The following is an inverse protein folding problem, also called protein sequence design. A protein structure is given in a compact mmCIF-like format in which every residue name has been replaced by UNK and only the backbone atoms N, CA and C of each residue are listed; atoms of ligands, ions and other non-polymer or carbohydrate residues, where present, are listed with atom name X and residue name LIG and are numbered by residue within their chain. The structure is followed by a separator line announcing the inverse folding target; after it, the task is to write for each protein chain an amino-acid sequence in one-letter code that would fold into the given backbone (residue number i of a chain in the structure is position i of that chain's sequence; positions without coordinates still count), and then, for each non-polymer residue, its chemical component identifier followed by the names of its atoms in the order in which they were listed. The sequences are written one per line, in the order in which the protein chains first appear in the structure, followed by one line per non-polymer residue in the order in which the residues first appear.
data_IF_713335085626
#
_entry.id   IF_713335085626
#
_cell.length_a   1.000
_cell.length_b   1.000
_cell.length_c   1.000
_cell.angle_alpha   90.00
_cell.angle_beta   90.00
_cell.angle_gamma   90.00
#
_symmetry.space_group_name_H-M   'P 1'
#
loop_
_entity.id
_entity.type
_entity.pdbx_description
1 polymer ?
#
# COMPACT_ATOMS: atom_id res chain seq x y z
N UNK A 1 49.60 0.13 -45.82
CA UNK A 1 48.45 -0.22 -45.00
C UNK A 1 47.03 -0.41 -45.38
N UNK A 2 46.41 -0.84 -46.12
CA UNK A 2 45.58 -0.94 -47.28
C UNK A 2 44.08 -1.31 -46.60
N UNK A 3 43.97 -0.76 -45.32
CA UNK A 3 42.48 -0.77 -44.52
C UNK A 3 42.89 0.59 -43.22
N UNK A 4 41.11 1.41 -43.05
CA UNK A 4 41.33 2.11 -42.81
C UNK A 4 40.71 1.40 -41.47
N UNK A 5 40.43 2.18 -40.11
CA UNK A 5 39.43 1.67 -39.02
C UNK A 5 38.64 2.94 -38.76
N UNK A 6 36.86 3.04 -38.86
CA UNK A 6 36.13 3.95 -38.53
C UNK A 6 35.48 3.40 -37.72
N UNK A 7 35.90 4.69 -36.58
CA UNK A 7 34.69 4.51 -35.32
C UNK A 7 33.79 5.41 -35.26
N UNK A 8 33.11 4.72 -34.81
CA UNK A 8 31.30 5.03 -35.50
C UNK A 8 30.58 5.79 -33.64
N UNK A 9 30.77 6.80 -33.49
CA UNK A 9 30.00 6.98 -31.80
C UNK A 9 29.11 7.86 -31.63
N UNK A 10 28.04 7.52 -31.15
CA UNK A 10 25.97 8.16 -31.36
C UNK A 10 25.76 8.19 -29.94
N UNK A 11 25.86 9.39 -29.32
CA UNK A 11 24.81 9.44 -27.93
C UNK A 11 23.85 8.74 -27.58
N UNK A 12 24.01 7.77 -26.65
CA UNK A 12 23.32 6.17 -26.58
C UNK A 12 22.76 4.96 -27.91
N UNK A 13 24.14 5.32 -28.46
CA UNK A 13 24.54 4.05 -29.13
C UNK A 13 25.96 3.29 -28.94
N UNK A 14 25.99 1.96 -28.77
CA UNK A 14 27.61 1.37 -28.63
C UNK A 14 28.22 1.69 -29.38
N UNK A 15 29.33 1.83 -29.41
CA UNK A 15 30.46 2.19 -30.43
C UNK A 15 30.72 0.79 -31.07
N UNK A 16 31.17 1.54 -32.35
CA UNK A 16 30.97 0.34 -33.52
C UNK A 16 32.09 1.04 -34.63
N UNK A 17 33.52 -0.37 -34.38
CA UNK A 17 34.28 0.11 -35.20
C UNK A 17 34.03 -0.54 -36.94
N UNK A 18 34.61 -0.31 -37.71
CA UNK A 18 34.57 -0.79 -38.57
C UNK A 18 35.95 -0.94 -39.49
N UNK A 19 36.44 -1.79 -39.87
CA UNK A 19 38.01 -1.55 -41.33
C UNK A 19 37.16 -1.65 -42.27
N UNK A 20 37.71 -0.74 -43.06
CA UNK A 20 37.48 -1.09 -44.38
C UNK A 20 38.64 -0.94 -44.94
N UNK A 21 38.76 -1.96 -46.28
CA UNK A 21 39.96 -1.87 -47.06
C UNK A 21 39.43 -0.83 -48.24
N UNK A 22 40.93 -0.99 -49.43
CA UNK A 22 40.78 0.01 -49.84
C UNK A 22 39.96 -0.44 -51.41
N UNK A 23 39.45 -1.28 -51.11
CA UNK A 23 38.98 -2.22 -52.57
C UNK A 23 37.35 -1.70 -52.47
N UNK A 24 37.06 -1.36 -51.32
CA UNK A 24 35.37 -0.91 -50.92
C UNK A 24 35.35 0.62 -50.54
N UNK A 25 36.08 1.55 -50.57
CA UNK A 25 36.24 2.79 -50.86
C UNK A 25 34.92 3.39 -51.38
N UNK A 26 34.43 2.59 -52.67
CA UNK A 26 33.33 3.83 -53.14
C UNK A 26 31.79 2.98 -53.15
N UNK A 27 31.90 2.16 -52.15
CA UNK A 27 30.35 1.46 -51.85
C UNK A 27 30.23 2.16 -50.31
N UNK A 28 28.70 2.39 -50.59
CA UNK A 28 27.86 3.07 -49.39
C UNK A 28 27.85 1.87 -48.57
N UNK A 29 28.23 2.42 -47.01
CA UNK A 29 28.56 1.17 -46.10
C UNK A 29 27.06 1.83 -44.99
N UNK A 30 26.50 0.82 -45.02
CA UNK A 30 25.19 0.84 -44.16
C UNK A 30 25.73 0.32 -42.82
N UNK A 31 25.06 1.24 -41.24
CA UNK A 31 25.93 0.87 -40.11
C UNK A 31 24.62 0.80 -39.20
N UNK A 32 24.48 -0.10 -38.77
CA UNK A 32 23.17 -0.06 -37.73
C UNK A 32 23.69 -0.05 -36.18
N UNK A 33 23.58 0.92 -35.85
CA UNK A 33 23.95 0.89 -34.67
C UNK A 33 22.97 0.50 -33.27
N UNK A 34 23.44 -0.58 -32.42
CA UNK A 34 22.83 -1.09 -31.36
C UNK A 34 22.63 0.15 -30.13
N UNK A 35 21.65 0.10 -29.59
CA UNK A 35 21.59 0.87 -28.67
C UNK A 35 22.43 0.45 -27.04
N UNK A 36 22.90 1.42 -26.69
CA UNK A 36 24.14 1.09 -25.65
C UNK A 36 22.67 0.98 -24.42
N UNK A 37 22.24 -0.44 -24.44
CA UNK A 37 22.08 -0.18 -23.05
C UNK A 37 23.08 -0.70 -21.99
N UNK A 38 23.94 0.73 -21.85
CA UNK A 38 24.21 0.66 -20.32
C UNK A 38 22.64 0.51 -19.57
N UNK A 39 22.97 -0.82 -18.72
CA UNK A 39 22.45 -0.86 -17.83
C UNK A 39 22.60 0.55 -16.92
N UNK A 40 21.71 1.88 -17.07
CA UNK A 40 21.23 2.61 -16.23
C UNK A 40 21.91 2.40 -14.72
N UNK A 41 23.27 2.61 -14.28
CA UNK A 41 23.65 2.29 -12.75
C UNK A 41 22.65 3.04 -12.15
N UNK A 42 22.44 2.20 -11.22
CA UNK A 42 21.16 2.52 -10.53
C UNK A 42 21.04 3.36 -9.35
N UNK A 43 20.28 4.70 -9.97
CA UNK A 43 21.13 5.94 -8.62
C UNK A 43 20.15 5.59 -7.75
N UNK A 44 20.93 6.00 -6.81
CA UNK A 44 19.89 6.00 -5.58
C UNK A 44 19.41 7.77 -5.24
N UNK A 45 18.06 7.71 -5.42
CA UNK A 45 17.54 9.23 -5.13
C UNK A 45 17.42 9.65 -3.85
N UNK A 46 18.23 10.44 -3.81
CA UNK A 46 18.49 11.19 -2.11
C UNK A 46 17.36 11.88 -1.69
N UNK A 47 17.08 12.73 -2.61
CA UNK A 47 15.67 13.66 -2.19
C UNK A 47 15.77 15.40 -2.83
N UNK A 48 17.28 15.08 -1.71
CA UNK A 48 17.50 16.70 -1.67
C UNK A 48 18.60 17.52 -2.91
N UNK A 49 19.52 16.39 -3.18
CA UNK A 49 20.72 16.60 -4.02
C UNK A 49 20.41 15.27 -5.03
N UNK A 50 21.26 15.76 -6.46
CA UNK A 50 21.53 14.59 -7.29
C UNK A 50 21.31 13.72 -7.06
N UNK A 51 20.94 12.56 -8.20
CA UNK A 51 21.20 11.11 -8.04
C UNK A 51 22.86 10.84 -8.45
N UNK A 52 22.94 10.26 -6.99
CA UNK A 52 23.78 9.22 -6.33
C UNK A 52 23.97 7.99 -6.92
N UNK A 53 25.10 8.23 -7.86
CA UNK A 53 25.29 6.57 -8.50
C UNK A 53 25.66 5.59 -7.06
N UNK A 54 24.57 4.54 -7.07
CA UNK A 54 24.80 3.28 -6.30
C UNK A 54 25.97 3.09 -5.71
N UNK A 55 27.19 2.88 -6.40
CA UNK A 55 29.03 2.54 -6.18
C UNK A 55 29.06 4.10 -5.04
N UNK A 56 28.88 5.22 -5.37
CA UNK A 56 29.43 6.50 -4.80
C UNK A 56 28.75 6.56 -3.13
N UNK A 57 27.30 5.83 -2.97
CA UNK A 57 26.39 5.87 -1.93
C UNK A 57 26.79 4.84 -0.57
N UNK A 58 27.64 5.56 0.04
CA UNK A 58 28.27 4.47 1.61
C UNK A 58 27.14 3.70 1.95
N UNK A 59 25.56 3.96 1.87
CA UNK A 59 24.74 4.09 2.59
C UNK A 59 23.89 2.57 1.89
N UNK A 60 23.19 1.81 2.69
CA UNK A 60 22.08 0.71 2.34
C UNK A 60 20.70 1.59 2.36
N UNK A 61 20.53 1.65 0.50
CA UNK A 61 19.70 1.77 -0.20
C UNK A 61 19.03 0.77 -1.00
N UNK A 62 17.60 1.02 -1.44
CA UNK A 62 17.04 -0.68 -2.00
C UNK A 62 16.21 0.73 -2.53
N UNK A 63 16.57 0.33 -3.98
CA UNK A 63 15.67 1.61 -5.03
C UNK A 63 15.10 0.53 -5.50
N UNK A 64 13.37 0.57 -5.59
CA UNK A 64 12.67 -0.04 -6.47
C UNK A 64 11.99 1.04 -7.74
N UNK A 65 12.29 0.93 -8.94
CA UNK A 65 11.53 1.68 -10.26
C UNK A 65 10.00 1.28 -9.95
N UNK A 66 9.15 2.03 -11.52
CA UNK A 66 7.84 2.17 -11.21
C UNK A 66 7.75 0.92 -12.07
N UNK A 67 8.23 0.33 -12.99
CA UNK A 67 7.96 -0.91 -13.59
C UNK A 67 7.88 -2.45 -12.40
N UNK A 68 8.96 -2.37 -11.71
CA UNK A 68 8.90 -3.01 -10.74
C UNK A 68 8.01 -3.16 -9.56
N UNK A 69 7.57 -1.54 -9.18
CA UNK A 69 6.37 -1.28 -8.68
C UNK A 69 4.62 -1.92 -9.40
N UNK A 70 4.83 -1.19 -9.71
CA UNK A 70 3.63 -1.86 -10.75
C UNK A 70 2.70 -3.46 -11.31
N UNK A 71 4.69 -4.34 -11.60
CA UNK A 71 4.51 -6.14 -11.64
C UNK A 71 3.63 -6.34 -10.36
N UNK A 72 4.21 -5.89 -8.86
CA UNK A 72 3.37 -6.52 -7.71
C UNK A 72 2.24 -5.64 -7.45
N UNK A 73 1.94 -4.52 -7.57
CA UNK A 73 0.51 -3.57 -7.14
C UNK A 73 0.55 -2.31 -7.97
N UNK A 74 -0.66 -2.80 -8.72
CA UNK A 74 -0.97 -1.43 -9.45
C UNK A 74 -2.02 -0.40 -8.85
N UNK A 75 -2.33 -0.88 -7.27
CA UNK A 75 -3.31 0.22 -6.62
C UNK A 75 -2.73 0.63 -5.51
N UNK A 76 -1.63 -0.24 -4.48
CA UNK A 76 -1.22 0.32 -3.61
C UNK A 76 0.57 -0.26 -3.90
N UNK A 77 1.09 1.18 -3.41
CA UNK A 77 2.68 1.69 -3.46
C UNK A 77 3.13 0.41 -1.63
N UNK A 78 2.74 0.41 -0.73
CA UNK A 78 3.36 0.13 0.61
C UNK A 78 3.32 -1.57 0.62
N UNK A 79 2.36 -2.44 0.28
CA UNK A 79 1.84 -3.57 -0.20
C UNK A 79 3.77 -3.96 -1.26
N UNK A 80 3.58 -3.00 -2.13
CA UNK A 80 4.86 -3.27 -3.20
C UNK A 80 6.22 -3.39 -2.60
N UNK A 81 6.53 -2.22 -1.69
CA UNK A 81 8.10 -1.77 -1.42
C UNK A 81 8.16 -3.08 0.35
N UNK A 82 6.85 -4.04 0.23
CA UNK A 82 7.18 -4.87 1.48
C UNK A 82 7.73 -6.39 0.77
N UNK A 83 7.51 -6.52 -0.36
CA UNK A 83 8.05 -7.61 -1.19
C UNK A 83 9.58 -7.29 -1.57
N UNK A 84 9.76 -5.82 -2.30
CA UNK A 84 11.15 -5.73 -2.32
C UNK A 84 12.36 -5.41 -1.19
N UNK A 85 11.64 -5.22 -0.38
CA UNK A 85 12.62 -4.57 1.09
C UNK A 85 11.97 -5.49 2.17
N UNK A 86 12.62 -7.00 2.70
CA UNK A 86 12.08 -7.63 3.94
C UNK A 86 12.14 -6.80 5.37
N UNK A 87 12.94 -5.94 5.56
CA UNK A 87 13.07 -4.83 6.16
C UNK A 87 11.87 -3.89 6.60
N UNK A 88 11.34 -3.67 5.40
CA UNK A 88 10.10 -2.49 5.58
C UNK A 88 8.95 -3.30 5.51
N UNK A 89 7.91 -3.61 6.66
CA UNK A 89 7.05 -4.20 7.41
C UNK A 89 5.97 -4.04 7.14
N UNK A 90 4.48 -4.17 7.03
CA UNK A 90 3.30 -4.03 7.17
C UNK A 90 2.70 -4.84 8.07
N UNK A 91 2.38 -4.18 9.19
CA UNK A 91 2.15 -5.02 10.70
C UNK A 91 0.36 -5.65 10.34
N UNK A 92 -0.06 -6.62 9.62
CA UNK A 92 -1.16 -7.15 9.77
C UNK A 92 -1.99 -6.81 10.88
N UNK A 93 -2.89 -6.26 11.30
CA UNK A 93 -3.63 -5.84 12.31
C UNK A 93 -4.93 -6.42 12.38
N UNK A 94 -5.25 -7.96 12.93
CA UNK A 94 -6.88 -8.67 12.57
C UNK A 94 -7.89 -7.74 13.42
N UNK A 95 -7.73 -6.45 13.89
CA UNK A 95 -8.30 -5.86 14.67
C UNK A 95 -9.63 -4.98 13.86
N UNK A 96 -8.53 -4.47 12.62
CA UNK A 96 -9.12 -3.57 11.84
C UNK A 96 -9.66 -4.37 10.28
N UNK A 97 -9.16 -5.56 10.67
CA UNK A 97 -9.72 -6.60 9.03
C UNK A 97 -9.09 -6.40 7.87
N UNK A 98 -9.73 -5.90 7.12
CA UNK A 98 -9.24 -5.46 5.64
C UNK A 98 -10.01 -3.65 5.68
N UNK A 99 -10.49 -3.33 6.57
CA UNK A 99 -11.17 -2.01 6.35
C UNK A 99 -10.24 -0.90 5.41
N UNK A 100 -10.77 -0.17 4.49
CA UNK A 100 -10.05 0.34 3.58
C UNK A 100 -9.19 1.94 3.96
N UNK A 101 -10.17 1.86 5.17
CA UNK A 101 -10.16 3.30 5.93
C UNK A 101 -9.00 3.34 7.16
N UNK A 102 -8.35 2.28 7.07
CA UNK A 102 -7.49 1.63 7.81
C UNK A 102 -6.20 2.00 7.34
N UNK A 103 -5.22 3.00 8.07
CA UNK A 103 -4.13 2.83 7.72
C UNK A 103 -3.04 2.16 7.83
N UNK A 104 -2.18 0.91 7.21
CA UNK A 104 -1.45 0.04 7.69
C UNK A 104 0.07 0.30 9.01
N UNK A 105 -0.08 0.10 10.05
CA UNK A 105 1.08 0.63 10.33
C UNK A 105 1.92 -0.10 9.77
N UNK A 106 3.62 0.67 9.69
CA UNK A 106 4.62 0.39 9.00
C UNK A 106 5.96 0.71 9.94
N UNK A 107 6.83 -0.41 9.89
CA UNK A 107 8.33 -0.45 10.60
C UNK A 107 9.36 -1.03 8.99
N UNK A 108 10.32 0.16 9.79
CA UNK A 108 11.37 -0.09 8.89
C UNK A 108 12.79 -0.42 10.33
N UNK A 109 13.05 -1.88 9.84
CA UNK A 109 14.02 -2.31 10.71
C UNK A 109 13.63 -2.77 12.10
N UNK A 110 12.31 -2.95 13.03
CA UNK A 110 11.41 -3.05 13.33
C UNK A 110 11.15 -1.80 14.48
N UNK A 111 10.87 -2.54 15.54
CA UNK A 111 10.43 -1.25 16.45
C UNK A 111 11.12 -0.95 17.26
N UNK A 112 11.54 0.37 17.28
CA UNK A 112 12.15 0.96 18.13
C UNK A 112 12.08 1.51 20.41
N UNK A 113 10.25 1.37 19.74
CA UNK A 113 9.96 1.81 20.89
C UNK A 113 8.25 1.76 21.13
N UNK A 114 7.94 1.89 21.90
CA UNK A 114 6.38 1.16 22.71
C UNK A 114 5.21 1.35 21.76
N UNK A 115 5.18 0.41 20.91
CA UNK A 115 3.49 -0.16 19.96
C UNK A 115 2.43 0.62 20.25
N UNK A 116 2.00 1.09 19.09
CA UNK A 116 0.19 1.74 19.16
C UNK A 116 -0.35 0.84 20.24
N UNK A 117 -0.07 -0.34 19.29
CA UNK A 117 -0.83 -1.84 20.35
C UNK A 117 -0.45 -1.98 21.94
N UNK A 118 0.20 -1.35 22.17
CA UNK A 118 -0.20 -2.15 23.84
C UNK A 118 -0.80 -0.19 24.33
N UNK A 119 -0.82 0.98 23.97
CA UNK A 119 -1.26 2.21 24.20
C UNK A 119 -3.18 1.65 23.95
N UNK A 120 -3.79 0.83 23.08
CA UNK A 120 -4.60 0.88 23.30
C UNK A 120 -5.74 -0.19 23.64
N UNK A 121 -5.56 -0.88 24.06
CA UNK A 121 -5.94 -1.86 25.04
C UNK A 121 -6.77 -1.49 26.72
N UNK A 122 -5.97 -0.54 27.18
CA UNK A 122 -6.17 -0.24 28.71
C UNK A 122 -6.66 0.77 28.75
N UNK A 123 -6.30 1.88 27.97
CA UNK A 123 -6.27 3.53 28.05
C UNK A 123 -7.50 4.20 27.68
N UNK A 124 -7.92 3.29 25.72
CA UNK A 124 -8.72 3.79 25.48
C UNK A 124 -10.29 3.44 25.58
N UNK A 125 -10.03 2.39 26.19
CA UNK A 125 -11.68 1.57 26.74
C UNK A 125 -12.20 2.59 27.99
N UNK A 126 -12.28 3.69 28.22
CA UNK A 126 -12.92 4.24 29.46
C UNK A 126 -13.29 5.18 29.06
N UNK A 127 -12.90 6.27 27.93
CA UNK A 127 -12.76 7.19 27.68
C UNK A 127 -14.29 7.55 26.47
N UNK A 128 -15.10 8.14 26.50
CA UNK A 128 -16.22 8.05 25.36
C UNK A 128 -15.74 9.00 24.24
N UNK A 129 -14.47 8.84 23.83
CA UNK A 129 -14.12 9.31 22.40
C UNK A 129 -14.24 8.14 21.29
N UNK A 130 -14.68 8.63 19.85
CA UNK A 130 -14.55 7.76 18.47
C UNK A 130 -13.04 6.68 18.44
N UNK A 131 -13.46 5.67 19.38
CA UNK A 131 -12.11 5.22 18.97
C UNK A 131 -11.26 4.96 17.74
N UNK A 132 -11.78 4.79 16.87
CA UNK A 132 -11.22 5.15 15.10
C UNK A 132 -10.46 5.88 15.28
N UNK A 133 -10.95 7.51 15.66
CA UNK A 133 -10.66 8.64 15.40
C UNK A 133 -8.88 8.91 15.83
N UNK A 134 -8.95 8.86 17.05
CA UNK A 134 -8.07 8.30 18.26
C UNK A 134 -6.91 7.49 17.56
N UNK A 135 -7.31 6.38 17.02
CA UNK A 135 -6.41 5.51 16.77
C UNK A 135 -5.93 5.77 15.27
N UNK A 136 -6.71 6.34 14.16
CA UNK A 136 -5.84 7.20 13.10
C UNK A 136 -4.87 7.99 14.09
N UNK A 137 -5.15 9.34 14.59
CA UNK A 137 -4.13 10.05 15.00
C UNK A 137 -3.04 10.03 15.78
N UNK A 138 -2.83 8.38 16.42
CA UNK A 138 -2.22 7.77 17.42
C UNK A 138 -1.23 7.11 15.85
N UNK A 139 -1.56 6.34 14.86
CA UNK A 139 -1.44 5.71 13.81
C UNK A 139 -0.11 7.13 12.72
N UNK A 140 -0.55 8.13 12.79
CA UNK A 140 0.24 8.80 12.04
C UNK A 140 0.87 9.46 12.86
N UNK A 141 1.16 9.87 14.24
CA UNK A 141 1.98 10.22 15.22
C UNK A 141 2.78 9.27 15.96
N UNK A 142 2.92 7.82 15.14
CA UNK A 142 3.48 6.64 15.69
C UNK A 142 5.17 7.30 15.51
N UNK A 143 5.58 7.28 17.10
CA UNK A 143 7.47 7.48 16.71
C UNK A 143 8.11 6.43 15.95
N UNK A 144 7.73 5.13 15.87
CA UNK A 144 8.33 3.99 14.98
C UNK A 144 7.84 4.24 12.93
N UNK A 145 7.01 5.15 12.65
CA UNK A 145 7.28 5.73 11.33
C UNK A 145 8.40 5.96 10.93
N UNK A 146 8.76 5.60 9.58
CA UNK A 146 9.32 5.74 8.76
C UNK A 146 9.19 6.94 8.14
N UNK A 147 9.82 8.45 7.86
CA UNK A 147 9.87 9.55 7.32
C UNK A 147 9.81 9.29 5.73
N UNK A 148 8.45 9.84 5.58
CA UNK A 148 7.90 9.98 3.72
C UNK A 148 8.43 10.77 3.52
N UNK A 149 9.04 11.15 1.89
CA UNK A 149 9.82 12.51 1.52
C UNK A 149 8.93 12.12 -0.26
N UNK A 150 8.74 12.70 -0.71
CA UNK A 150 8.17 13.21 -1.95
C UNK A 150 7.86 14.54 -2.72
N UNK A 151 9.06 13.70 -3.70
CA UNK A 151 9.80 15.28 -4.81
C UNK A 151 10.31 16.23 -3.84
N UNK A 152 11.14 15.51 -2.36
CA UNK A 152 11.84 16.49 -1.58
C UNK A 152 11.15 17.23 -0.53
N UNK A 153 9.93 16.81 -0.15
CA UNK A 153 9.30 17.73 0.91
C UNK A 153 8.51 16.06 1.42
N UNK A 154 8.59 16.60 2.47
CA UNK A 154 8.10 15.76 3.80
C UNK A 154 6.29 15.37 3.59
N UNK A 155 5.99 14.06 3.35
CA UNK A 155 4.44 14.07 3.00
C UNK A 155 3.79 12.64 4.53
N UNK A 156 2.94 12.65 4.43
CA UNK A 156 2.28 11.82 5.73
C UNK A 156 1.78 10.31 5.03
N UNK A 157 1.81 9.47 5.75
CA UNK A 157 1.98 8.17 4.98
C UNK A 157 0.20 8.04 4.53
N UNK A 158 -0.31 9.04 4.74
CA UNK A 158 -1.76 9.19 3.94
C UNK A 158 -1.25 9.22 2.77
N UNK A 159 -1.09 10.28 3.07
CA UNK A 159 -0.55 10.84 1.05
C UNK A 159 0.34 9.72 0.20
N UNK A 160 1.20 8.94 0.80
CA UNK A 160 1.95 7.54 -0.10
C UNK A 160 0.89 6.92 -0.20
N UNK A 161 -0.33 6.35 1.08
CA UNK A 161 -1.12 5.80 0.72
C UNK A 161 -2.20 5.37 -0.28
N UNK A 162 -2.51 6.81 -0.56
CA UNK A 162 -3.59 7.49 -1.14
C UNK A 162 -2.49 7.89 -2.81
N UNK A 163 -1.05 7.50 -2.96
CA UNK A 163 -0.83 7.98 -4.34
C UNK A 163 -0.85 7.09 -5.20
N UNK A 164 -1.18 7.17 -6.65
CA UNK A 164 -1.06 6.05 -7.37
C UNK A 164 0.05 6.07 -7.71
N UNK A 165 0.07 4.47 -7.90
CA UNK A 165 1.47 3.52 -8.54
C UNK A 165 1.95 4.37 -9.97
N UNK A 166 1.05 4.65 -11.05
CA UNK A 166 1.72 4.79 -11.78
C UNK A 166 2.12 6.45 -12.08
N UNK A 167 2.06 7.11 -11.08
CA UNK A 167 2.52 8.62 -10.83
C UNK A 167 4.21 8.64 -10.19
N UNK A 168 4.24 6.88 -10.08
CA UNK A 168 5.86 7.18 -9.34
C UNK A 168 6.18 6.70 -9.95
N UNK A 169 8.01 7.53 -10.50
CA UNK A 169 8.60 6.89 -10.98
C UNK A 169 9.47 5.50 -10.42
N UNK A 170 10.29 6.41 -8.63
CA UNK A 170 10.85 5.57 -8.26
C UNK A 170 10.78 5.40 -6.73
N UNK A 171 10.87 4.73 -5.97
CA UNK A 171 10.95 4.76 -4.50
C UNK A 171 12.01 4.37 -3.67
N UNK A 172 13.01 4.95 -3.19
CA UNK A 172 14.28 4.31 -2.44
C UNK A 172 14.17 4.47 -0.94
N UNK A 173 14.43 3.26 -0.63
CA UNK A 173 13.90 3.43 0.73
C UNK A 173 15.65 3.06 1.55
N UNK A 174 15.56 4.18 2.09
CA UNK A 174 17.25 4.34 3.29
C UNK A 174 17.07 4.25 4.89
N UNK A 175 18.20 3.74 4.63
CA UNK A 175 17.86 2.94 6.40
C UNK A 175 19.01 3.30 6.85
N UNK A 176 20.45 3.46 6.67
CA UNK A 176 21.58 3.74 7.38
C UNK A 176 21.33 4.94 8.30
N UNK A 177 22.10 5.24 9.19
CA UNK A 177 22.27 6.89 9.63
C UNK A 177 23.18 7.55 8.62
N UNK A 178 23.88 7.23 7.90
CA UNK A 178 24.73 7.84 6.74
C UNK A 178 23.71 8.48 6.02
N UNK A 179 22.85 7.72 5.49
CA UNK A 179 22.00 7.85 4.05
C UNK A 179 20.80 8.86 5.22
N UNK A 180 20.14 9.01 6.06
CA UNK A 180 19.58 9.42 6.82
C UNK A 180 19.49 10.56 7.56
N UNK A 181 20.96 10.83 7.74
CA UNK A 181 21.46 11.90 8.35
C UNK A 181 21.13 13.78 7.47
N UNK A 182 20.69 13.39 6.41
CA UNK A 182 19.97 14.50 5.65
C UNK A 182 18.77 15.28 5.87
N UNK A 183 18.22 14.27 6.62
CA UNK A 183 16.59 14.39 7.03
C UNK A 183 17.05 15.00 8.41
N UNK A 184 18.09 14.64 9.59
CA UNK A 184 17.67 14.63 11.18
C UNK A 184 17.03 13.88 11.75
N UNK A 185 16.90 14.19 12.87
CA UNK A 185 16.32 13.18 13.98
C UNK A 185 15.30 12.52 13.49
N UNK A 186 13.84 12.93 12.93
CA UNK A 186 13.07 11.99 12.29
C UNK A 186 13.37 11.06 11.09
N UNK A 187 14.31 11.40 10.97
CA UNK A 187 14.96 9.66 10.14
C UNK A 187 15.68 8.76 10.67
N UNK A 188 15.26 8.89 11.74
CA UNK A 188 15.92 7.41 12.80
C UNK A 188 15.33 6.13 12.74
N UNK A 189 14.12 6.04 12.41
CA UNK A 189 13.44 4.62 12.02
C UNK A 189 13.51 4.49 10.00
N UNK A 190 14.41 5.55 9.33
CA UNK A 190 14.73 5.33 7.93
C UNK A 190 13.93 6.26 7.62
N UNK A 191 14.43 6.21 6.48
CA UNK A 191 13.18 7.43 5.28
C UNK A 191 13.11 7.02 4.05
N UNK A 192 12.03 6.88 3.46
CA UNK A 192 11.19 6.60 2.10
C UNK A 192 11.43 7.05 1.36
N UNK A 193 11.36 7.86 0.30
CA UNK A 193 11.86 8.97 -0.78
C UNK A 193 11.47 8.35 -1.78
N UNK A 194 10.20 8.97 -2.36
CA UNK A 194 9.48 8.84 -3.34
C UNK A 194 9.77 9.98 -4.48
N UNK A 195 10.02 9.79 -5.44
CA UNK A 195 10.32 10.11 -6.98
C UNK A 195 8.93 9.94 -8.03
N UNK A 196 8.01 11.43 -8.09
CA UNK A 196 7.00 11.48 -9.22
C UNK A 196 7.23 11.71 -10.73
N UNK A 197 6.45 10.96 -11.41
CA UNK A 197 6.87 10.67 -12.67
C UNK A 197 6.59 12.03 -13.15
N UNK A 198 7.86 12.97 -13.61
CA UNK A 198 8.05 14.31 -14.44
C UNK A 198 7.73 14.12 -15.62
N UNK A 199 6.71 15.20 -16.70
CA UNK A 199 6.43 15.19 -17.28
C UNK A 199 7.51 14.98 -18.81
N UNK A 200 7.47 14.35 -19.89
CA UNK A 200 8.30 14.11 -21.05
C UNK A 200 8.02 15.86 -21.63
N UNK A 201 8.88 16.08 -22.54
CA UNK A 201 9.23 16.75 -23.28
C UNK A 201 8.90 16.28 -24.63
N UNK A 202 7.80 17.17 -25.36
CA UNK A 202 7.49 16.07 -26.70
C UNK A 202 6.36 16.87 -27.24
N UNK A 203 5.30 16.16 -28.22
CA UNK A 203 4.09 16.37 -28.60
C UNK A 203 3.14 16.23 -27.47
N UNK A 204 1.84 16.59 -27.88
CA UNK A 204 0.96 16.02 -26.36
C UNK A 204 0.66 14.31 -26.46
N UNK A 205 0.75 14.30 -25.38
CA UNK A 205 0.67 12.60 -25.32
C UNK A 205 -0.68 12.32 -24.42
N UNK A 206 -1.23 11.32 -24.40
CA UNK A 206 -2.47 10.89 -23.62
C UNK A 206 -2.20 9.68 -23.09
N UNK A 207 -2.41 9.47 -21.77
CA UNK A 207 -2.01 8.00 -21.11
C UNK A 207 -3.20 7.32 -20.54
N UNK A 208 -4.01 6.53 -20.54
CA UNK A 208 -5.08 5.73 -19.71
C UNK A 208 -4.56 4.81 -18.84
N UNK A 209 -4.64 4.44 -17.92
CA UNK A 209 -4.74 2.83 -17.23
C UNK A 209 -5.83 2.62 -16.30
N UNK A 210 -6.17 1.44 -16.16
CA UNK A 210 -7.18 0.80 -15.68
C UNK A 210 -6.36 -0.14 -14.35
N UNK A 211 -6.39 -0.55 -13.54
CA UNK A 211 -6.35 -1.67 -12.57
C UNK A 211 -7.94 -1.88 -11.64
N UNK A 212 -7.95 -3.37 -11.34
CA UNK A 212 -8.84 -4.06 -11.29
C UNK A 212 -8.70 -5.12 -9.88
N UNK A 213 -9.07 -5.09 -8.63
CA UNK A 213 -8.53 -6.13 -7.73
C UNK A 213 -10.06 -6.87 -7.51
N UNK A 214 -10.36 -8.19 -7.91
CA UNK A 214 -11.19 -8.80 -6.52
C UNK A 214 -10.74 -9.12 -5.65
N UNK A 215 -11.15 -8.99 -4.15
CA UNK A 215 -10.83 -9.66 -2.78
C UNK A 215 -12.11 -10.31 -2.31
N UNK A 216 -11.94 -11.58 -1.73
CA UNK A 216 -12.04 -12.53 -1.08
C UNK A 216 -12.15 -12.65 0.34
N UNK A 217 -13.10 -13.02 1.45
CA UNK A 217 -12.33 -13.20 2.58
C UNK A 217 -12.12 -14.45 2.74
N UNK A 218 -10.79 -14.72 3.35
CA UNK A 218 -10.51 -15.96 3.36
C UNK A 218 -10.83 -16.34 5.00
N UNK A 219 -11.54 -17.50 5.47
CA UNK A 219 -12.03 -17.49 6.71
C UNK A 219 -11.63 -19.01 7.22
N UNK A 220 -10.42 -19.56 6.12
CA UNK A 220 -9.98 -20.90 6.34
C UNK A 220 -9.13 -21.19 7.18
N UNK A 221 -8.53 -20.23 8.18
CA UNK A 221 -7.81 -20.00 9.47
C UNK A 221 -8.60 -20.59 10.60
N UNK A 222 -10.06 -19.81 10.63
CA UNK A 222 -10.67 -19.58 11.47
C UNK A 222 -11.68 -21.20 11.78
N UNK A 223 -10.87 -21.81 12.43
CA UNK A 223 -11.59 -23.00 13.29
C UNK A 223 -12.64 -23.11 14.38
N UNK A 224 -13.19 -22.96 13.82
CA UNK A 224 -14.60 -22.40 15.00
C UNK A 224 -15.75 -23.47 15.30
N UNK A 225 -15.67 -24.27 16.32
CA UNK A 225 -16.66 -25.40 16.23
C UNK A 225 -18.00 -24.57 15.73
N UNK A 226 -19.16 -25.76 15.11
CA UNK A 226 -20.62 -25.44 14.81
C UNK A 226 -21.67 -25.43 15.72
N UNK A 227 -22.38 -25.27 15.88
CA UNK A 227 -23.17 -25.59 16.81
C UNK A 227 -23.38 -26.29 18.11
N UNK A 228 -23.80 -27.75 17.42
CA UNK A 228 -23.68 -28.93 17.80
C UNK A 228 -22.07 -28.89 18.78
N UNK A 229 -20.95 -29.17 17.94
CA UNK A 229 -19.56 -28.90 18.92
C UNK A 229 -19.55 -28.31 19.63
N UNK A 230 -20.38 -26.94 19.53
CA UNK A 230 -19.73 -25.97 20.51
C UNK A 230 -20.73 -26.03 22.20
N UNK A 231 -22.47 -26.83 21.69
CA UNK A 231 -22.81 -26.82 23.00
C UNK A 231 -22.10 -28.49 23.67
N UNK A 232 -21.33 -29.33 22.80
CA UNK A 232 -20.74 -30.72 23.22
C UNK A 232 -19.66 -29.82 24.14
N UNK A 233 -18.72 -29.51 23.55
CA UNK A 233 -17.53 -28.90 24.57
C UNK A 233 -17.90 -28.05 25.83
N UNK A 234 -19.11 -27.27 25.84
CA UNK A 234 -19.45 -26.78 27.28
C UNK A 234 -20.25 -27.53 27.86
N UNK A 235 -20.58 -28.48 27.45
CA UNK A 235 -21.33 -29.73 28.31
C UNK A 235 -20.08 -30.19 28.93
N UNK A 236 -19.10 -30.66 28.42
CA UNK A 236 -17.82 -31.85 28.39
C UNK A 236 -16.91 -30.48 29.45
N UNK A 237 -16.90 -29.22 29.20
CA UNK A 237 -16.16 -28.29 30.15
C UNK A 237 -17.02 -28.40 31.76
N UNK A 238 -18.04 -28.97 31.76
CA UNK A 238 -19.04 -28.49 33.08
C UNK A 238 -19.45 -27.32 33.09
N UNK A 239 -19.81 -26.39 32.19
CA UNK A 239 -20.26 -25.42 32.22
C UNK A 239 -21.76 -25.13 32.99
N UNK A 240 -22.90 -26.51 32.73
CA UNK A 240 -23.98 -26.70 33.31
C UNK A 240 -23.80 -27.58 34.35
N UNK A 241 -22.38 -27.83 34.84
CA UNK A 241 -22.86 -28.70 36.17
C UNK A 241 -23.16 -27.34 37.23
N UNK A 242 -23.81 -27.72 37.87
CA UNK A 242 -23.99 -26.82 39.61
C UNK A 242 -23.04 -26.52 40.31
N UNK A 243 -21.70 -27.03 40.23
CA UNK A 243 -20.52 -26.12 40.88
C UNK A 243 -19.84 -24.96 40.34
N UNK A 244 -19.82 -24.99 38.75
CA UNK A 244 -19.66 -23.87 37.96
C UNK A 244 -20.27 -22.82 37.60
N UNK A 245 -21.96 -22.90 37.39
CA UNK A 245 -22.65 -22.02 36.91
C UNK A 245 -23.27 -21.33 38.22
N UNK A 246 -22.83 -19.79 38.10
CA UNK A 246 -23.11 -18.76 39.53
C UNK A 246 -24.74 -18.64 39.49
N UNK A 247 -25.77 -19.85 38.82
CA UNK A 247 -27.33 -19.94 39.37
C UNK A 247 -27.53 -21.49 39.99
N UNK A 248 -29.35 -21.66 40.05
CA UNK A 248 -29.21 -22.74 39.98
C UNK A 248 -29.12 -23.73 39.22
N UNK A 249 -29.03 -25.41 39.19
CA UNK A 249 -29.21 -26.50 38.86
C UNK A 249 -29.74 -26.52 37.53
N UNK A 250 -31.39 -25.62 37.95
CA UNK A 250 -32.77 -25.52 37.10
C UNK A 250 -32.22 -24.39 35.77
N UNK A 251 -31.26 -22.93 36.28
CA UNK A 251 -31.28 -22.34 35.47
C UNK A 251 -30.11 -23.09 34.26
N UNK A 252 -29.43 -23.72 34.47
CA UNK A 252 -28.37 -24.28 34.02
C UNK A 252 -28.69 -25.71 32.72
N UNK A 253 -29.54 -26.49 33.36
CA UNK A 253 -30.20 -27.29 32.90
C UNK A 253 -31.35 -26.20 31.69
N UNK A 254 -32.02 -25.24 31.75
CA UNK A 254 -32.55 -24.44 31.38
C UNK A 254 -31.65 -24.08 29.98
N UNK A 255 -31.07 -23.29 30.20
CA UNK A 255 -30.66 -22.82 29.22
C UNK A 255 -29.46 -23.70 28.35
N UNK A 256 -29.30 -24.72 29.06
CA UNK A 256 -28.77 -25.66 27.84
C UNK A 256 -29.54 -26.43 27.01
N UNK A 257 -31.26 -26.84 27.52
CA UNK A 257 -32.35 -27.12 26.91
C UNK A 257 -32.58 -26.15 25.48
N UNK A 258 -32.94 -24.98 25.85
CA UNK A 258 -33.08 -23.97 25.18
C UNK A 258 -32.07 -23.85 24.05
N UNK A 259 -30.49 -23.91 24.07
CA UNK A 259 -29.65 -24.27 23.07
C UNK A 259 -30.01 -25.14 22.55
N UNK A 260 -30.13 -26.48 22.81
CA UNK A 260 -30.41 -27.76 22.25
C UNK A 260 -31.27 -27.77 21.22
N UNK A 261 -32.65 -26.93 21.84
CA UNK A 261 -33.36 -26.62 20.86
C UNK A 261 -33.43 -25.75 19.59
N UNK A 262 -32.51 -24.36 20.15
CA UNK A 262 -32.44 -24.18 18.39
C UNK A 262 -31.62 -24.60 17.51
N UNK A 263 -30.42 -25.43 18.10
CA UNK A 263 -30.01 -26.60 17.18
C UNK A 263 -30.91 -27.29 16.43
N UNK A 264 -31.58 -27.70 16.98
CA UNK A 264 -32.59 -29.04 16.36
C UNK A 264 -33.78 -28.32 15.44
N UNK A 265 -33.77 -26.61 15.68
CA UNK A 265 -34.75 -25.72 14.42
C UNK A 265 -33.75 -25.81 13.91
N UNK A 266 -32.62 -26.01 13.84
CA UNK A 266 -31.42 -26.05 12.19
C UNK A 266 -30.45 -24.78 12.41
N UNK A 267 -30.90 -24.01 13.63
CA UNK A 267 -29.74 -23.07 14.13
C UNK A 267 -28.15 -23.34 14.04
N UNK A 268 -27.71 -22.63 12.93
CA UNK A 268 -25.93 -23.15 12.93
C UNK A 268 -25.73 -21.89 12.87
N UNK A 269 -25.06 -20.55 13.06
CA UNK A 269 -24.86 -19.11 12.05
C UNK A 269 -23.26 -19.60 12.20
N UNK A 270 -22.45 -19.08 10.85
CA UNK A 270 -21.51 -18.57 10.75
C UNK A 270 -21.47 -17.14 10.95
N UNK A 271 -20.96 -16.56 11.62
CA UNK A 271 -21.14 -15.50 12.55
C UNK A 271 -20.01 -14.52 11.51
N UNK A 272 -18.89 -15.40 10.98
CA UNK A 272 -17.57 -14.68 10.39
C UNK A 272 -18.15 -14.42 9.54
N UNK A 273 -18.95 -15.06 8.12
CA UNK A 273 -19.55 -14.94 7.34
C UNK A 273 -20.44 -13.55 7.43
N UNK A 274 -21.19 -13.19 8.16
CA UNK A 274 -22.40 -12.30 8.09
C UNK A 274 -21.92 -11.08 7.68
N UNK A 275 -20.82 -10.27 8.24
CA UNK A 275 -20.29 -9.08 8.21
C UNK A 275 -19.72 -8.87 6.43
N UNK A 276 -19.18 -9.46 6.06
CA UNK A 276 -18.43 -10.06 4.68
C UNK A 276 -19.41 -10.30 3.61
N UNK A 277 -18.34 -9.60 2.43
CA UNK A 277 -18.55 -9.75 1.31
C UNK A 277 -17.70 -9.67 0.48
N UNK A 278 -17.81 -10.66 -0.88
CA UNK A 278 -16.81 -10.17 -2.05
C UNK A 278 -17.06 -8.95 -2.56
N UNK A 279 -15.65 -8.50 -2.84
CA UNK A 279 -15.05 -7.16 -3.54
C UNK A 279 -14.68 -6.49 -5.12
N UNK A 280 -14.87 -5.75 -5.31
CA UNK A 280 -14.05 -5.61 -6.87
C UNK A 280 -13.84 -3.80 -6.42
N UNK A 281 -12.62 -3.83 -6.36
CA UNK A 281 -11.81 -2.62 -6.06
C UNK A 281 -11.72 -2.16 -7.64
N UNK A 282 -11.94 -1.21 -8.08
CA UNK A 282 -10.93 -0.77 -9.53
C UNK A 282 -10.74 0.75 -9.53
N UNK A 283 -9.63 1.15 -10.79
CA UNK A 283 -9.04 2.35 -10.11
C UNK A 283 -8.64 2.81 -12.04
N UNK A 284 -8.99 4.45 -12.23
CA UNK A 284 -8.77 4.96 -13.07
C UNK A 284 -7.76 6.10 -13.62
N UNK A 285 -7.09 5.69 -13.98
CA UNK A 285 -5.29 7.22 -13.95
C UNK A 285 -5.40 7.78 -15.75
N UNK A 286 -5.98 8.51 -15.77
CA UNK A 286 -5.73 9.80 -17.04
C UNK A 286 -4.31 10.66 -16.83
N UNK A 287 -3.49 10.52 -17.47
CA UNK A 287 -2.41 11.98 -17.60
C UNK A 287 -2.22 11.87 -18.87
N UNK A 288 -1.93 13.24 -19.35
CA UNK A 288 -2.09 14.41 -20.14
C UNK A 288 -0.31 14.76 -19.93
N UNK A 289 0.28 15.29 -20.98
CA UNK A 289 1.67 15.52 -20.97
C UNK A 289 1.94 16.02 -21.97
N UNK A 290 2.64 17.21 -22.23
CA UNK A 290 3.55 17.46 -23.40
C UNK A 290 4.38 18.66 -22.78
N UNK A 291 4.91 19.36 -24.13
CA UNK A 291 5.82 20.40 -24.00
C UNK A 291 7.17 20.28 -24.72
N UNK A 292 8.07 21.75 -24.20
CA UNK A 292 9.17 21.54 -24.91
C UNK A 292 10.41 21.02 -24.17
N UNK A 293 12.22 21.78 -24.56
CA UNK A 293 13.04 21.78 -23.45
C UNK A 293 13.18 22.78 -22.79
N UNK A 294 12.24 23.94 -22.81
CA UNK A 294 12.06 24.87 -21.51
C UNK A 294 11.01 24.89 -20.98
N UNK A 295 9.68 24.02 -21.18
CA UNK A 295 8.45 24.64 -21.00
C UNK A 295 7.67 23.21 -21.00
N UNK A 296 7.81 22.29 -19.94
CA UNK A 296 6.68 21.37 -19.89
C UNK A 296 5.47 21.33 -18.80
N UNK A 297 4.52 20.51 -19.26
CA UNK A 297 2.94 20.42 -18.84
C UNK A 297 2.47 18.72 -18.32
N UNK A 298 1.90 19.07 -17.66
CA UNK A 298 1.14 17.49 -17.12
C UNK A 298 0.04 17.60 -16.34
N UNK A 299 -0.87 16.71 -16.90
CA UNK A 299 -2.39 17.18 -16.31
C UNK A 299 -2.92 15.70 -16.00
N UNK A 300 -2.90 15.40 -14.80
CA UNK A 300 -3.39 13.81 -13.85
C UNK A 300 -4.63 13.74 -13.75
N UNK A 301 -5.43 13.01 -13.85
CA UNK A 301 -7.02 12.24 -12.86
C UNK A 301 -6.84 11.29 -12.34
N UNK A 302 -7.28 10.86 -11.37
CA UNK A 302 -7.37 9.49 -10.85
C UNK A 302 -8.68 9.22 -10.01
N UNK A 303 -8.88 8.50 -10.59
CA UNK A 303 -10.46 8.28 -10.03
C UNK A 303 -10.35 6.45 -9.36
N UNK A 304 -10.17 6.49 -7.74
CA UNK A 304 -10.29 5.40 -7.54
C UNK A 304 -11.11 4.72 -6.82
N UNK A 305 -12.22 3.30 -6.77
CA UNK A 305 -13.17 2.74 -6.30
C UNK A 305 -13.01 1.60 -5.17
N UNK A 306 -12.60 1.65 -3.87
CA UNK A 306 -12.65 1.04 -2.88
C UNK A 306 -13.21 0.47 -1.92
N UNK A 307 -14.05 -0.58 -2.31
CA UNK A 307 -15.51 -0.92 -1.16
C UNK A 307 -14.38 -1.62 -0.36
N UNK A 308 -14.72 -1.81 0.89
CA UNK A 308 -14.13 -3.12 2.15
C UNK A 308 -14.85 -3.91 2.18
N UNK A 309 -14.34 -5.01 2.20
CA UNK A 309 -14.77 -6.39 2.51
C UNK A 309 -16.05 -6.93 3.91
N UNK A 310 -15.58 -5.79 4.85
CA UNK A 310 -16.37 -5.79 5.83
C UNK A 310 -18.04 -5.13 4.91
N UNK A 311 -19.23 -5.74 5.02
CA UNK A 311 -20.12 -5.05 4.51
C UNK A 311 -20.29 -3.39 4.91
N UNK A 312 -20.74 -2.55 3.96
CA UNK A 312 -20.48 -0.97 4.33
C UNK A 312 -19.46 -0.13 4.48
N UNK A 313 -18.57 -0.94 4.63
CA UNK A 313 -17.00 -0.18 4.58
C UNK A 313 -16.17 0.42 3.12
N UNK A 314 -16.44 1.61 2.87
CA UNK A 314 -15.62 1.66 1.11
C UNK A 314 -14.73 3.36 1.49
N UNK A 315 -13.72 3.21 0.84
CA UNK A 315 -12.80 4.51 0.59
C UNK A 315 -12.62 5.12 -1.15
N UNK A 316 -13.50 5.97 -1.38
CA UNK A 316 -13.83 6.29 -2.84
C UNK A 316 -12.54 7.50 -2.72
N UNK A 317 -11.58 7.76 -3.70
CA UNK A 317 -10.87 8.87 -3.81
C UNK A 317 -11.11 9.48 -5.52
N UNK A 318 -10.64 10.93 -5.41
CA UNK A 318 -10.97 11.53 -6.56
C UNK A 318 -9.53 12.73 -6.55
N UNK A 319 -8.50 12.29 -7.53
CA UNK A 319 -7.56 12.78 -7.15
C UNK A 319 -7.32 13.92 -8.88
N UNK A 320 -7.06 15.16 -8.67
CA UNK A 320 -6.71 15.91 -9.85
C UNK A 320 -5.24 16.74 -9.76
N UNK A 321 -4.39 16.66 -10.82
CA UNK A 321 -3.29 17.07 -10.56
C UNK A 321 -2.49 17.81 -11.63
N UNK A 322 -2.03 18.60 -11.07
CA UNK A 322 -1.43 19.85 -12.49
C UNK A 322 0.16 19.93 -12.31
N UNK A 323 1.33 19.89 -13.22
CA UNK A 323 2.31 19.94 -13.51
C UNK A 323 2.66 21.08 -14.18
N UNK A 324 3.69 21.91 -13.90
CA UNK A 324 4.32 22.53 -15.02
C UNK A 324 5.89 22.71 -14.55
N UNK A 325 6.68 22.35 -15.09
CA UNK A 325 8.25 22.58 -15.12
C UNK A 325 8.75 23.93 -16.42
N UNK A 326 9.00 25.35 -15.75
CA UNK A 326 9.77 26.14 -16.76
C UNK A 326 11.23 26.18 -16.33
N UNK A 327 11.82 26.04 -17.32
CA UNK A 327 12.96 26.58 -17.87
C UNK A 327 13.82 27.63 -18.35
N UNK A 328 14.21 28.44 -17.95
CA UNK A 328 15.11 30.18 -18.79
C UNK A 328 16.19 30.16 -17.81
N UNK A 329 17.48 29.73 -19.51
CA UNK A 329 18.84 30.06 -18.71
C UNK A 329 18.85 28.96 -17.53
N UNK A 330 19.39 30.00 -16.73
CA UNK A 330 20.10 29.21 -15.17
C UNK A 330 18.55 29.26 -13.85
N UNK A 331 17.47 29.53 -14.28
CA UNK A 331 15.99 29.55 -13.67
C UNK A 331 15.17 28.59 -13.97
N UNK A 332 14.94 27.58 -13.38
CA UNK A 332 14.41 26.24 -13.30
C UNK A 332 13.32 26.36 -12.02
N UNK A 333 12.03 26.93 -12.46
CA UNK A 333 10.85 26.54 -11.72
C UNK A 333 9.91 25.83 -12.11
N UNK A 334 9.38 24.57 -10.87
CA UNK A 334 8.74 23.29 -11.23
C UNK A 334 7.66 23.85 -10.04
N UNK A 335 6.15 23.73 -10.68
CA UNK A 335 4.71 23.72 -9.55
C UNK A 335 4.03 22.26 -10.08
N UNK A 336 3.99 21.96 -8.72
CA UNK A 336 3.10 20.19 -8.68
C UNK A 336 2.39 20.70 -7.53
N UNK A 337 0.90 20.62 -8.12
CA UNK A 337 -0.61 20.83 -7.79
C UNK A 337 -0.75 19.60 -7.91
N UNK A 338 -1.46 19.22 -6.24
CA UNK A 338 -2.49 18.14 -6.52
C UNK A 338 -3.43 18.44 -5.42
N UNK A 339 -4.92 18.28 -6.30
CA UNK A 339 -6.26 18.66 -5.21
C UNK A 339 -6.59 16.97 -5.09
N UNK A 340 -6.96 16.37 -3.72
CA UNK A 340 -7.38 15.36 -3.18
C UNK A 340 -8.48 15.44 -2.53
N UNK A 341 -9.71 14.64 -2.97
CA UNK A 341 -11.01 14.21 -2.78
C UNK A 341 -11.12 12.81 -1.91
N UNK A 342 -11.24 12.35 -0.96
CA UNK A 342 -11.51 11.32 -0.08
C UNK A 342 -12.53 11.32 0.44
N UNK A 343 -13.47 9.99 0.44
CA UNK A 343 -14.56 9.99 1.07
C UNK A 343 -14.31 8.52 1.78
N UNK A 344 -14.11 8.53 2.92
CA UNK A 344 -14.26 7.03 3.65
C UNK A 344 -16.16 7.03 4.34
N UNK A 345 -16.31 5.67 4.02
CA UNK A 345 -17.18 4.97 4.92
C UNK A 345 -16.94 4.18 5.87
N UNK A 346 -17.04 3.59 7.10
CA UNK A 346 -16.61 2.60 7.97
C UNK A 346 -18.21 1.69 8.13
N UNK A 347 -17.76 0.55 8.38
CA UNK A 347 -18.43 -0.83 8.49
C UNK A 347 -19.95 -0.48 9.37
N UNK A 348 -20.87 -0.37 9.12
CA UNK A 348 -22.23 -0.50 10.71
C UNK A 348 -22.04 -1.68 11.59
N UNK A 349 -21.25 -2.48 10.84
CA UNK A 349 -21.10 -4.22 11.54
C UNK A 349 -20.22 -3.92 12.81
N UNK A 350 -18.80 -2.81 12.86
CA UNK A 350 -18.45 -2.79 14.00
C UNK A 350 -16.80 -3.91 13.92
N UNK A 351 -16.22 -3.95 15.21
CA UNK A 351 -15.07 -4.55 14.20
C UNK A 351 -15.57 -6.23 14.01
N UNK A 352 -14.66 -7.22 13.50
CA UNK A 352 -14.60 -7.90 12.91
C UNK A 352 -14.39 -8.92 14.03
N UNK A 353 -13.35 -9.07 15.18
CA UNK A 353 -13.08 -9.94 15.86
C UNK A 353 -13.88 -9.80 16.77
N UNK A 354 -14.81 -9.31 17.23
CA UNK A 354 -16.16 -9.52 18.10
C UNK A 354 -16.74 -10.59 17.39
N UNK A 355 -17.27 -10.81 16.35
CA UNK A 355 -17.82 -11.95 15.58
C UNK A 355 -17.44 -12.88 15.97
N UNK A 356 -16.03 -13.48 16.09
CA UNK A 356 -15.82 -14.69 16.63
C UNK A 356 -15.81 -14.84 18.13
N UNK A 357 -16.73 -14.24 18.91
CA UNK A 357 -16.90 -14.77 19.78
C UNK A 357 -17.91 -15.01 20.30
N UNK A 358 -18.94 -14.40 18.85
CA UNK A 358 -20.69 -14.63 18.98
C UNK A 358 -20.73 -16.51 19.01
N UNK A 359 -22.04 -16.62 19.28
CA UNK A 359 -22.37 -18.19 19.36
C UNK A 359 -23.13 -19.31 18.28
N UNK A 360 -22.52 -20.08 17.90
CA UNK A 360 -23.00 -20.61 16.75
C UNK A 360 -24.67 -21.00 16.65
N UNK A 361 -25.24 -20.90 17.93
CA UNK A 361 -26.60 -21.68 18.16
C UNK A 361 -27.38 -20.69 18.55
N UNK A 362 -26.41 -19.43 18.44
CA UNK A 362 -27.40 -17.65 17.95
C UNK A 362 -28.32 -17.42 17.26
N UNK A 363 -29.25 -16.75 16.34
CA UNK A 363 -30.21 -16.34 15.60
C UNK A 363 -29.39 -15.14 14.78
N UNK A 364 -28.97 -14.70 13.98
CA UNK A 364 -28.38 -13.25 13.73
C UNK A 364 -29.44 -12.88 13.24
N UNK A 365 -30.88 -12.72 13.51
CA UNK A 365 -31.96 -11.87 13.21
C UNK A 365 -33.05 -12.37 14.24
N UNK A 366 -33.82 -11.50 14.91
CA UNK A 366 -35.18 -11.20 15.57
C UNK A 366 -35.49 -12.07 15.02
N UNK A 367 -37.47 -12.83 15.29
CA UNK A 367 -38.09 -12.89 14.60
C UNK A 367 -38.99 -11.77 13.57
N UNK A 368 -38.66 -10.46 14.04
CA UNK A 368 -38.80 -9.36 13.01
C UNK A 368 -38.01 -9.03 12.20
N UNK A 369 -36.68 -9.48 11.57
CA UNK A 369 -35.94 -9.22 10.98
C UNK A 369 -34.64 -8.42 10.98
N UNK A 370 -34.93 -7.85 12.65
CA UNK A 370 -33.92 -7.09 13.03
C UNK A 370 -32.30 -7.76 13.55
N UNK A 371 -31.29 -7.39 13.25
CA UNK A 371 -30.02 -7.82 13.46
C UNK A 371 -29.93 -7.69 15.04
#
# INVERSE_FOLDING_TARGET
TDSVILIFTFVGKKTKEITIHKVNFQKPVNIIMYDDIKQMEEAVVTGITSNLSKQSFTGSAVTVTQEQLLKVSKTNVLKALEIFDPSFRIQKNNVWGSDPNSIPEITIRGQSGIGVRELDKETLAEQSFDKKDLTRSALENNPNLPTFIMDGFEVSIQKVYDTDPNRIESVSILKDAAATAMYGSRAANGVVVITTVAPKPGRLMVSYSMAGNLTFPDLSDYNLANAEEKLEIERLSGLYEPERYAGSLHNAMRNYNERLQLIREGVNTDWLAIPLRNTFEHQHSLFIEGGNRDLRYGLSGTFHKQPGVMKGSSRDRTEAGFYIDYRLKSLQMTNNITYSFIKGTDSPYGDFGDYSKLMPYDRPYDKEGNL
#
